data_IF_234024973469
#
_entry.id   IF_234024973469
#
_cell.length_a   1.000
_cell.length_b   1.000
_cell.length_c   1.000
_cell.angle_alpha   90.00
_cell.angle_beta   90.00
_cell.angle_gamma   90.00
#
_symmetry.space_group_name_H-M   'P 1'
#
loop_
_entity.id
_entity.type
_entity.pdbx_description
1 polymer ?
#
# COMPACT_ATOMS: atom_id res chain seq x y z
N UNK A 1 -6.23 4.07 -4.14
CA UNK A 1 -6.34 5.89 -4.21
C UNK A 1 -5.29 6.05 -3.09
N UNK A 2 -5.47 7.31 -3.11
CA UNK A 2 -4.21 7.97 -2.44
C UNK A 2 -4.80 8.72 -1.03
N UNK A 3 -4.85 8.42 0.57
CA UNK A 3 -4.66 8.58 1.27
C UNK A 3 -3.90 9.30 2.19
N UNK A 4 -4.44 10.63 2.80
CA UNK A 4 -3.40 11.07 3.38
C UNK A 4 -3.30 10.36 4.85
N UNK A 5 -1.96 10.04 5.43
CA UNK A 5 -2.07 9.09 6.11
C UNK A 5 -2.04 9.90 7.96
N UNK A 6 -2.74 9.78 8.77
CA UNK A 6 -3.04 10.11 10.31
C UNK A 6 -1.33 10.78 10.74
N UNK A 7 -0.14 10.81 9.70
CA UNK A 7 1.06 11.37 10.03
C UNK A 7 1.49 12.51 9.17
N UNK A 8 0.59 13.05 8.18
CA UNK A 8 0.70 14.08 7.29
C UNK A 8 0.96 14.00 5.83
N UNK A 9 1.38 12.47 5.75
CA UNK A 9 2.20 11.58 4.86
C UNK A 9 1.53 11.63 3.57
N UNK A 10 1.01 11.63 2.31
CA UNK A 10 0.43 10.68 1.51
C UNK A 10 1.03 9.36 1.37
N UNK A 11 0.02 8.39 1.12
CA UNK A 11 0.38 7.05 0.94
C UNK A 11 -0.92 6.40 -0.24
N UNK A 12 -0.26 5.45 -1.32
CA UNK A 12 -1.15 4.43 -2.14
C UNK A 12 -1.75 3.17 -1.07
N UNK A 13 -3.11 3.21 -1.18
CA UNK A 13 -3.36 1.72 -0.39
C UNK A 13 -4.52 1.33 -1.18
N UNK A 14 -5.45 0.42 -1.14
CA UNK A 14 -5.81 -0.78 -1.93
C UNK A 14 -6.78 -0.16 -1.15
N UNK A 15 -8.42 0.37 -2.08
CA UNK A 15 -8.87 1.08 -1.73
C UNK A 15 -10.46 -0.70 -0.98
N UNK A 16 -10.96 0.04 0.15
CA UNK A 16 -12.05 -0.68 0.81
C UNK A 16 -12.82 0.13 1.93
N UNK A 17 -13.71 -0.60 2.77
CA UNK A 17 -14.60 0.05 3.01
C UNK A 17 -14.11 0.64 4.43
N UNK A 18 -12.99 0.58 5.32
CA UNK A 18 -12.17 0.79 6.37
C UNK A 18 -11.98 2.59 6.06
N UNK A 19 -11.60 2.70 4.42
CA UNK A 19 -11.16 3.82 4.70
C UNK A 19 -11.96 4.54 3.99
N UNK A 20 -13.27 4.48 2.97
CA UNK A 20 -14.13 4.92 2.79
C UNK A 20 -15.14 5.72 4.11
N UNK A 21 -15.09 4.47 4.83
CA UNK A 21 -15.59 5.60 6.29
C UNK A 21 -14.84 6.49 6.84
N UNK A 22 -13.31 6.18 7.27
CA UNK A 22 -12.34 7.45 7.54
C UNK A 22 -12.87 8.80 6.53
N UNK A 23 -12.37 8.45 5.36
CA UNK A 23 -12.99 9.63 4.09
C UNK A 23 -14.11 10.13 4.23
N UNK A 24 -15.47 9.70 4.96
CA UNK A 24 -16.52 10.13 4.73
C UNK A 24 -16.51 10.92 6.37
N UNK A 25 -15.27 11.07 7.42
CA UNK A 25 -15.55 11.78 8.47
C UNK A 25 -15.51 11.09 9.73
N UNK A 26 -15.72 9.56 9.66
CA UNK A 26 -16.10 8.79 10.77
C UNK A 26 -14.63 8.40 11.58
N UNK A 27 -14.45 9.42 12.44
CA UNK A 27 -13.55 9.27 13.40
C UNK A 27 -13.32 7.76 14.59
N UNK A 28 -13.09 7.26 14.63
CA UNK A 28 -12.80 5.74 15.53
C UNK A 28 -12.14 6.21 16.71
N UNK A 29 -13.02 5.90 17.91
CA UNK A 29 -12.19 6.26 19.08
C UNK A 29 -10.43 5.56 19.05
N UNK A 30 -9.64 6.77 18.94
CA UNK A 30 -8.37 6.33 19.07
C UNK A 30 -8.03 5.69 20.92
N UNK A 31 -7.19 4.39 21.12
CA UNK A 31 -6.47 3.91 22.45
C UNK A 31 -4.75 3.80 21.09
N UNK A 32 -4.46 4.42 21.56
CA UNK A 32 -3.33 3.98 21.15
C UNK A 32 -1.76 3.85 22.43
N UNK A 33 -1.67 2.48 22.28
CA UNK A 33 -0.78 1.90 22.86
C UNK A 33 0.15 2.15 22.55
N UNK A 34 0.74 2.04 21.29
CA UNK A 34 2.48 2.18 20.82
C UNK A 34 2.97 3.18 20.73
N UNK A 35 2.27 3.98 20.87
CA UNK A 35 2.80 5.80 20.28
C UNK A 35 4.07 5.54 19.35
N UNK A 36 4.02 4.65 18.45
CA UNK A 36 4.69 4.57 17.31
C UNK A 36 4.95 5.95 16.74
N UNK A 37 4.90 6.71 16.57
CA UNK A 37 5.54 7.79 16.24
C UNK A 37 5.91 9.09 16.79
N UNK A 38 6.22 9.71 16.86
CA UNK A 38 6.57 10.95 17.59
C UNK A 38 6.05 12.13 17.53
N UNK A 39 5.64 12.39 15.98
CA UNK A 39 4.58 13.17 15.26
C UNK A 39 3.19 13.18 15.50
N UNK A 40 2.98 11.97 15.25
CA UNK A 40 1.19 11.64 15.65
C UNK A 40 0.64 11.86 16.26
N UNK A 41 -0.37 13.10 16.24
CA UNK A 41 -1.35 13.93 16.91
C UNK A 41 -2.35 12.91 17.17
N UNK A 42 -2.58 12.34 18.32
CA UNK A 42 -3.51 11.37 18.57
C UNK A 42 -4.82 12.06 19.01
N UNK A 43 -4.66 12.94 19.13
CA UNK A 43 -5.93 13.55 19.21
C UNK A 43 -6.83 14.22 17.67
N UNK A 44 -5.90 14.51 17.05
CA UNK A 44 -6.26 14.96 15.67
C UNK A 44 -6.65 13.73 14.59
N UNK A 45 -6.09 12.65 14.84
CA UNK A 45 -5.59 11.33 14.20
C UNK A 45 -6.97 11.00 14.24
N UNK A 46 -7.75 10.21 12.44
CA UNK A 46 -8.90 9.78 12.64
C UNK A 46 -8.82 8.37 12.90
N UNK A 47 -7.68 7.73 12.51
CA UNK A 47 -7.78 6.16 13.21
C UNK A 47 -5.88 6.31 13.76
N UNK A 48 -5.87 4.95 14.18
CA UNK A 48 -4.38 4.73 14.72
C UNK A 48 -3.88 3.66 13.41
N UNK A 49 -2.76 4.56 12.69
CA UNK A 49 -2.01 3.78 11.38
C UNK A 49 -1.64 2.32 11.89
N UNK A 50 -0.85 2.15 13.05
CA UNK A 50 0.02 0.95 13.46
C UNK A 50 -1.31 -0.03 13.83
N UNK A 51 -2.55 0.46 14.68
CA UNK A 51 -3.69 -0.47 14.97
C UNK A 51 -4.33 -0.87 13.63
N UNK A 52 -4.15 0.04 12.04
CA UNK A 52 -4.88 -0.62 11.01
C UNK A 52 -4.16 -1.55 10.31
N UNK A 53 -3.15 -1.16 10.40
CA UNK A 53 -1.72 -2.38 9.89
C UNK A 53 -1.56 -3.38 10.41
N UNK A 54 -1.63 -3.35 11.91
CA UNK A 54 -2.10 -4.63 12.40
C UNK A 54 -2.71 -5.39 12.52
N UNK A 55 -4.21 -5.35 11.97
CA UNK A 55 -5.75 -5.82 11.69
C UNK A 55 -5.08 -6.38 10.66
N UNK A 56 -4.49 -5.24 9.21
CA UNK A 56 -4.13 -5.67 8.19
C UNK A 56 -3.44 -7.11 7.67
N UNK A 57 -2.11 -7.31 8.68
CA UNK A 57 -1.43 -8.01 9.15
C UNK A 57 -2.02 -9.80 9.51
N UNK A 58 -3.74 -9.14 10.24
CA UNK A 58 -4.19 -10.20 10.70
C UNK A 58 -5.41 -10.79 9.69
N UNK A 59 -5.34 -9.68 8.79
CA UNK A 59 -6.55 -10.72 7.51
C UNK A 59 -7.61 -9.39 7.50
N UNK A 60 -7.45 -8.45 8.96
CA UNK A 60 -8.79 -7.92 8.98
C UNK A 60 -9.03 -6.58 8.34
N UNK A 61 -9.09 -6.57 6.95
CA UNK A 61 -8.98 -5.63 5.96
C UNK A 61 -10.64 -4.57 6.48
N UNK A 62 -11.55 -5.33 6.95
CA UNK A 62 -12.40 -4.27 7.45
C UNK A 62 -12.21 -3.43 8.61
N UNK A 63 -10.95 -3.33 9.39
CA UNK A 63 -10.36 -2.79 10.05
C UNK A 63 -9.29 -1.89 10.07
N UNK A 64 -8.86 -2.08 8.86
CA UNK A 64 -7.21 -2.18 8.39
C UNK A 64 -7.08 -1.44 7.02
N UNK A 65 -5.99 -1.56 6.58
CA UNK A 65 -5.42 -1.33 4.88
C UNK A 65 -4.57 -1.67 4.43
N UNK A 66 -3.87 -1.94 3.53
CA UNK A 66 -2.58 -2.63 2.65
C UNK A 66 -2.26 -1.78 2.08
N UNK A 67 -1.08 -1.00 2.37
CA UNK A 67 -0.05 -0.21 1.14
C UNK A 67 0.02 -0.75 0.01
N UNK A 68 -0.47 -0.36 -1.57
CA UNK A 68 0.32 -1.08 -2.38
C UNK A 68 0.83 0.04 -3.37
N UNK A 69 1.43 0.22 -4.20
CA UNK A 69 2.25 0.31 -5.24
C UNK A 69 1.04 0.65 -6.45
N UNK A 70 1.33 1.77 -7.56
CA UNK A 70 0.28 1.56 -8.62
C UNK A 70 0.24 0.90 -9.46
N UNK A 71 0.99 -0.09 -9.60
CA UNK A 71 1.09 -1.30 -10.78
C UNK A 71 0.52 -2.62 -10.03
N UNK A 72 0.16 -2.41 -8.64
CA UNK A 72 -0.31 -3.88 -8.32
C UNK A 72 -1.18 -4.61 -8.73
N UNK A 73 -2.19 -3.77 -9.86
CA UNK A 73 -3.30 -4.24 -10.29
C UNK A 73 -2.19 -5.33 -11.51
N UNK A 74 -1.60 -5.25 -11.74
CA UNK A 74 -0.84 -6.35 -12.65
C UNK A 74 -0.40 -7.96 -11.79
N UNK A 75 -0.69 -7.73 -10.57
CA UNK A 75 -0.14 -9.06 -10.08
C UNK A 75 -1.31 -9.60 -9.96
N UNK A 76 -1.01 -10.99 -10.12
CA UNK A 76 -2.06 -12.05 -10.74
C UNK A 76 -1.60 -12.99 -10.45
N UNK A 77 -0.59 -14.02 -9.33
CA UNK A 77 0.45 -14.44 -8.85
C UNK A 77 1.40 -14.65 -7.58
N UNK A 78 1.10 -15.32 -6.65
CA UNK A 78 2.12 -15.58 -5.67
C UNK A 78 3.05 -16.40 -6.36
N UNK A 79 4.46 -15.38 -6.29
CA UNK A 79 5.84 -15.93 -6.87
C UNK A 79 6.81 -16.11 -5.35
N UNK A 80 8.23 -16.39 -5.87
CA UNK A 80 8.99 -16.59 -5.30
C UNK A 80 9.94 -15.48 -5.30
N UNK A 81 10.76 -15.36 -4.90
CA UNK A 81 11.79 -13.63 -4.58
C UNK A 81 12.50 -14.22 -5.85
N UNK A 82 13.04 -15.23 -5.88
CA UNK A 82 14.02 -15.76 -7.18
C UNK A 82 13.02 -15.58 -8.33
N UNK A 83 11.96 -15.89 -8.26
CA UNK A 83 11.71 -16.13 -9.78
C UNK A 83 11.08 -14.42 -10.32
N UNK A 84 10.83 -13.39 -9.23
CA UNK A 84 10.51 -12.49 -9.77
C UNK A 84 11.13 -11.21 -10.49
N UNK A 85 12.71 -11.95 -9.70
CA UNK A 85 13.96 -11.20 -9.99
C UNK A 85 14.30 -11.42 -11.48
N UNK A 86 14.41 -13.30 -11.51
CA UNK A 86 14.78 -13.33 -13.00
C UNK A 86 13.37 -12.91 -14.00
N UNK A 87 12.67 -12.76 -13.85
CA UNK A 87 11.31 -12.12 -14.79
C UNK A 87 11.37 -10.83 -14.99
N UNK A 88 12.27 -10.11 -14.19
CA UNK A 88 12.48 -8.74 -14.28
C UNK A 88 14.04 -8.58 -14.91
N UNK A 89 14.91 -9.31 -14.45
CA UNK A 89 16.14 -9.42 -16.05
C UNK A 89 15.91 -9.53 -17.08
N UNK A 90 15.16 -10.71 -17.39
CA UNK A 90 14.09 -11.59 -18.62
C UNK A 90 13.93 -10.01 -19.41
N UNK A 91 12.87 -9.42 -18.39
CA UNK A 91 11.97 -8.49 -19.06
C UNK A 91 13.30 -7.19 -19.99
N UNK A 92 13.84 -6.25 -18.53
CA UNK A 92 14.84 -5.74 -18.93
C UNK A 92 16.00 -6.06 -19.90
N UNK A 93 16.36 -7.07 -20.21
CA UNK A 93 17.12 -7.25 -21.63
C UNK A 93 16.48 -7.66 -22.94
N UNK A 94 15.04 -7.75 -22.52
CA UNK A 94 14.22 -8.22 -23.93
C UNK A 94 14.03 -6.63 -24.49
N UNK A 95 13.73 -5.52 -23.09
CA UNK A 95 12.91 -4.03 -23.80
C UNK A 95 14.28 -3.65 -24.13
N UNK A 96 15.71 -3.88 -23.80
CA UNK A 96 17.18 -3.23 -24.08
C UNK A 96 17.57 -3.90 -25.23
N UNK A 97 16.78 -4.74 -25.81
CA UNK A 97 17.56 -5.66 -27.16
C UNK A 97 16.38 -4.83 -28.17
N UNK A 98 15.19 -4.97 -28.14
CA UNK A 98 13.94 -3.80 -28.32
C UNK A 98 14.55 -2.45 -28.92
N UNK A 99 15.03 -1.87 -27.81
CA UNK A 99 15.14 -0.05 -28.07
C UNK A 99 16.29 -0.18 -28.91
N UNK A 100 17.08 -1.03 -28.89
CA UNK A 100 18.43 -1.11 -29.89
C UNK A 100 17.68 -1.48 -31.67
N UNK A 101 17.13 -2.07 -31.83
CA UNK A 101 16.51 -2.21 -32.99
C UNK A 101 15.14 -2.00 -33.46
N UNK A 102 14.86 -0.97 -33.92
CA UNK A 102 13.56 -0.53 -33.86
C UNK A 102 13.03 -0.99 -35.47
N UNK A 103 13.48 -2.00 -36.13
CA UNK A 103 12.75 -2.26 -36.99
C UNK A 103 12.75 -3.78 -37.31
N UNK A 104 11.56 -4.19 -36.42
CA UNK A 104 10.98 -5.56 -36.87
C UNK A 104 9.80 -5.54 -36.56
N UNK A 105 8.57 -4.84 -37.02
CA UNK A 105 7.39 -4.84 -37.25
C UNK A 105 6.85 -6.59 -37.83
#
# INVERSE_FOLDING_TARGET
TIIDSPVGLPGRVIKNRFLEKISAGMKKPIKCPWKCLKTCDIKSAPYCICAALTNAKKGLLERGFAFAGANTFKIDAIISVKELIKTLLTGYENAAVTATHPETS
#
